data_IF_497569513286
#
_entry.id   IF_497569513286
#
_cell.length_a   1.000
_cell.length_b   1.000
_cell.length_c   1.000
_cell.angle_alpha   90.00
_cell.angle_beta   90.00
_cell.angle_gamma   90.00
#
_symmetry.space_group_name_H-M   'P 1'
#
loop_
_entity.id
_entity.type
_entity.pdbx_description
1 polymer ?
#
# COMPACT_ATOMS: atom_id res chain seq x y z
N UNK A 1 13.51 -0.28 -18.07
CA UNK A 1 13.21 -1.16 -17.51
C UNK A 1 11.68 -0.71 -16.77
N UNK A 2 12.03 -0.06 -15.87
CA UNK A 2 11.19 0.49 -14.81
C UNK A 2 9.53 0.83 -15.33
N UNK A 3 9.66 1.62 -16.88
CA UNK A 3 8.72 1.31 -17.76
C UNK A 3 7.79 0.13 -17.64
N UNK A 4 8.46 -1.14 -18.40
CA UNK A 4 7.71 -2.13 -18.54
C UNK A 4 7.07 -2.89 -17.22
N UNK A 5 7.81 -2.54 -16.14
CA UNK A 5 7.52 -3.53 -14.85
C UNK A 5 6.33 -2.11 -13.92
N UNK A 6 6.46 -1.08 -14.62
CA UNK A 6 4.86 -0.25 -14.37
C UNK A 6 3.73 -0.35 -14.82
N UNK A 7 4.39 -0.47 -16.19
CA UNK A 7 3.46 -0.73 -17.54
C UNK A 7 2.49 -2.23 -16.89
N UNK A 8 3.39 -3.22 -16.40
CA UNK A 8 3.04 -4.59 -16.23
C UNK A 8 1.73 -4.70 -14.82
N UNK A 9 2.26 -3.61 -14.05
CA UNK A 9 1.22 -3.60 -13.05
C UNK A 9 -0.26 -2.60 -13.20
N UNK A 10 0.08 -2.03 -14.26
CA UNK A 10 -1.33 -0.93 -14.64
C UNK A 10 -2.84 -2.34 -15.07
N UNK A 11 -2.80 -3.16 -14.96
CA UNK A 11 -4.12 -4.13 -15.70
C UNK A 11 -5.29 -3.49 -14.63
N UNK A 12 -5.96 -3.16 -15.08
CA UNK A 12 -7.32 -2.67 -14.57
C UNK A 12 -8.04 -3.29 -13.20
N UNK A 13 -8.03 -4.70 -13.26
CA UNK A 13 -7.92 -5.35 -11.90
C UNK A 13 -7.13 -5.31 -10.94
N UNK A 14 -6.09 -5.11 -11.10
CA UNK A 14 -5.04 -4.68 -10.60
C UNK A 14 -4.94 -3.30 -9.82
N UNK A 15 -5.60 -2.25 -10.30
CA UNK A 15 -5.75 -0.92 -10.23
C UNK A 15 -7.48 -1.29 -8.94
N UNK A 16 -7.91 -2.27 -9.40
CA UNK A 16 -9.11 -2.36 -8.28
C UNK A 16 -8.98 -3.53 -6.75
N UNK A 17 -7.43 -4.02 -7.41
CA UNK A 17 -7.37 -4.77 -6.35
C UNK A 17 -6.41 -4.04 -5.21
N UNK A 18 -5.33 -3.09 -5.96
CA UNK A 18 -4.46 -1.86 -4.81
C UNK A 18 -6.16 -0.93 -4.08
N UNK A 19 -7.31 -0.34 -4.80
CA UNK A 19 -8.02 0.30 -4.37
C UNK A 19 -8.66 -0.39 -3.16
N UNK A 20 -8.72 -1.90 -3.70
CA UNK A 20 -9.53 -2.76 -1.94
C UNK A 20 -8.84 -2.55 -1.10
N UNK A 21 -7.03 -3.62 -1.16
CA UNK A 21 -6.37 -3.37 -0.01
C UNK A 21 -6.05 -2.06 0.66
N UNK A 22 -5.61 -1.03 -0.34
CA UNK A 22 -5.38 0.26 0.70
C UNK A 22 -6.95 0.81 1.90
N UNK A 23 -7.84 0.53 0.95
CA UNK A 23 -9.40 0.72 1.94
C UNK A 23 -9.58 -0.10 3.16
N UNK A 24 -9.26 -1.52 2.61
CA UNK A 24 -9.47 -2.42 4.01
C UNK A 24 -8.41 -2.16 4.70
N UNK A 25 -7.34 -1.42 5.18
CA UNK A 25 -5.99 -1.81 6.00
C UNK A 25 -6.07 -0.29 6.49
N UNK A 26 -6.96 0.93 5.69
CA UNK A 26 -7.67 2.15 6.33
C UNK A 26 -8.71 1.56 7.32
N UNK A 27 -9.71 0.70 6.91
CA UNK A 27 -10.78 0.22 7.21
C UNK A 27 -10.26 -0.61 8.81
N UNK A 28 -9.22 -1.29 9.15
CA UNK A 28 -8.52 -2.17 9.78
C UNK A 28 -7.99 -0.98 11.04
N UNK A 29 -7.22 0.03 10.47
CA UNK A 29 -6.81 0.83 11.39
C UNK A 29 -7.76 2.00 12.27
N UNK A 30 -8.58 2.03 11.42
CA UNK A 30 -9.98 2.69 12.71
C UNK A 30 -10.14 1.57 13.56
N UNK A 31 -10.70 0.41 12.82
CA UNK A 31 -11.51 -0.78 13.87
C UNK A 31 -10.37 -1.43 14.60
N UNK A 32 -9.54 -1.44 14.72
CA UNK A 32 -8.34 -1.92 15.17
C UNK A 32 -7.06 -1.11 15.75
N UNK A 33 -7.50 0.08 16.19
CA UNK A 33 -6.47 1.19 16.52
C UNK A 33 -5.40 1.01 17.25
N UNK A 34 -5.60 0.50 18.32
CA UNK A 34 -5.06 -0.26 19.44
C UNK A 34 -3.92 -1.05 19.28
N UNK A 35 -4.74 -2.21 18.51
CA UNK A 35 -3.38 -3.19 17.55
C UNK A 35 -2.99 -2.63 17.15
N UNK A 36 -3.08 -1.72 15.88
CA UNK A 36 -2.35 -1.04 14.94
C UNK A 36 -0.98 0.05 15.81
N UNK A 37 -1.63 0.36 16.70
CA UNK A 37 -0.43 1.43 17.83
C UNK A 37 0.11 0.40 17.99
N UNK A 38 -0.07 -0.59 19.04
CA UNK A 38 0.93 -1.75 19.99
C UNK A 38 1.89 -2.33 18.67
N UNK A 39 1.08 -2.88 18.03
CA UNK A 39 2.01 -3.67 17.29
C UNK A 39 2.96 -3.04 15.89
N UNK A 40 2.17 -1.68 15.05
CA UNK A 40 3.25 -0.69 14.44
C UNK A 40 3.66 0.31 15.14
N UNK A 41 3.17 1.04 16.00
CA UNK A 41 3.54 2.35 16.44
C UNK A 41 4.83 2.32 17.76
N UNK A 42 4.34 1.23 18.53
CA UNK A 42 5.12 1.10 19.77
C UNK A 42 6.61 0.59 19.45
N UNK A 43 6.15 -0.27 18.32
CA UNK A 43 7.54 -1.12 18.08
C UNK A 43 8.55 -0.05 17.40
N UNK A 44 7.83 0.71 16.58
CA UNK A 44 8.63 1.63 15.60
C UNK A 44 7.92 2.57 14.96
N UNK A 45 7.83 4.33 14.94
CA UNK A 45 7.06 5.27 14.15
C UNK A 45 7.68 4.57 12.65
N UNK A 46 8.66 4.40 12.27
CA UNK A 46 8.76 4.15 10.75
C UNK A 46 7.92 2.98 10.37
N UNK A 47 7.38 2.20 11.26
CA UNK A 47 6.81 0.91 10.32
C UNK A 47 5.25 1.81 10.16
N UNK A 48 4.96 2.48 11.40
CA UNK A 48 3.46 3.03 10.75
C UNK A 48 3.66 4.43 9.42
N UNK A 49 4.69 4.87 9.35
CA UNK A 49 5.11 5.36 7.76
C UNK A 49 5.22 4.84 6.85
N UNK A 50 6.11 3.33 7.04
CA UNK A 50 5.90 2.46 5.80
C UNK A 50 4.70 2.15 5.34
N UNK A 51 3.57 1.83 6.49
CA UNK A 51 2.50 1.60 6.32
C UNK A 51 1.95 2.46 5.70
N UNK A 52 1.78 3.78 5.75
CA UNK A 52 0.68 4.66 5.33
C UNK A 52 1.60 4.95 3.67
N UNK A 53 3.08 4.70 3.72
CA UNK A 53 3.72 5.19 2.35
C UNK A 53 2.83 3.70 1.43
N UNK A 54 3.17 2.62 1.74
CA UNK A 54 2.41 1.76 0.84
C UNK A 54 0.74 1.79 0.61
N UNK A 55 0.16 1.85 1.77
CA UNK A 55 -0.95 2.70 1.33
C UNK A 55 -1.39 3.68 0.22
N UNK A 56 -0.56 4.61 0.16
CA UNK A 56 -0.47 6.06 -0.61
C UNK A 56 -0.31 5.61 -2.09
N UNK A 57 0.90 4.54 -2.22
CA UNK A 57 1.54 3.80 -3.47
C UNK A 57 0.10 3.20 -4.06
N UNK A 58 -0.68 2.08 -2.99
CA UNK A 58 -1.94 1.83 -3.84
C UNK A 58 -2.87 2.31 -3.64
N UNK A 59 -3.37 3.87 -2.94
CA UNK A 59 -4.48 4.50 -3.51
C UNK A 59 -4.37 5.45 -4.89
N UNK A 60 -2.83 5.86 -5.32
CA UNK A 60 -2.31 6.19 -6.27
C UNK A 60 -2.62 5.18 -7.10
N UNK A 61 -1.92 4.01 -7.46
CA UNK A 61 -2.20 2.73 -8.40
C UNK A 61 -3.90 2.95 -8.52
N UNK A 62 -4.47 2.09 -7.55
CA UNK A 62 -5.92 2.18 -7.31
C UNK A 62 -6.91 3.31 -7.87
N UNK A 63 -6.44 4.37 -8.12
CA UNK A 63 -6.83 5.66 -8.45
C UNK A 63 -7.31 5.60 -10.06
N UNK A 64 -5.84 4.80 -10.55
CA UNK A 64 -5.43 4.58 -12.34
C UNK A 64 -4.91 6.21 -12.77
N UNK A 65 -4.18 7.18 -11.41
CA UNK A 65 -3.34 8.40 -11.53
C UNK A 65 -2.34 7.61 -12.94
N UNK A 66 -1.58 8.45 -13.70
CA UNK A 66 -0.61 7.88 -14.33
C UNK A 66 0.46 9.06 -13.89
N UNK A 67 1.61 8.13 -13.82
CA UNK A 67 2.57 8.69 -13.26
C UNK A 67 3.95 9.34 -14.69
N UNK A 68 3.69 10.54 -14.60
CA UNK A 68 4.83 11.04 -16.06
C UNK A 68 6.43 10.53 -15.93
N UNK A 69 6.76 11.37 -14.82
CA UNK A 69 8.01 11.04 -14.47
C UNK A 69 8.81 9.93 -14.17
N UNK A 70 9.57 9.40 -14.33
CA UNK A 70 10.09 8.08 -13.82
C UNK A 70 11.00 8.06 -12.45
N UNK A 71 11.37 9.02 -12.12
CA UNK A 71 11.62 9.19 -10.33
C UNK A 71 10.27 8.72 -9.84
N UNK A 72 9.31 9.49 -9.69
CA UNK A 72 7.80 8.82 -9.52
C UNK A 72 7.16 7.50 -9.71
N UNK A 73 7.66 6.93 -10.47
CA UNK A 73 7.60 5.80 -10.87
C UNK A 73 8.24 4.31 -9.93
N UNK A 74 9.87 4.80 -9.79
CA UNK A 74 10.10 3.92 -8.94
C UNK A 74 9.62 4.37 -7.52
N UNK A 75 9.09 5.53 -6.57
CA UNK A 75 8.84 5.86 -5.71
C UNK A 75 8.03 5.31 -5.40
N UNK A 76 6.63 5.64 -6.09
CA UNK A 76 5.32 4.75 -6.44
C UNK A 76 4.87 3.83 -6.92
N UNK A 77 5.93 2.38 -7.30
CA UNK A 77 5.78 1.31 -7.72
C UNK A 77 5.15 0.69 -7.03
N UNK A 78 4.00 0.21 -7.51
CA UNK A 78 2.59 -0.62 -7.43
C UNK A 78 2.80 -1.79 -6.56
N UNK A 79 4.15 -3.02 -7.07
CA UNK A 79 4.54 -3.77 -6.36
C UNK A 79 5.10 -3.93 -4.96
N UNK A 80 6.19 -2.04 -4.96
CA UNK A 80 6.60 -2.07 -3.44
C UNK A 80 5.11 -1.91 -2.22
N UNK A 81 4.14 -1.25 -2.88
CA UNK A 81 2.82 -0.93 -2.15
C UNK A 81 2.79 -2.33 -1.68
N UNK A 82 2.39 -3.69 -2.74
CA UNK A 82 1.67 -4.91 -2.56
C UNK A 82 2.56 -5.59 -1.40
N UNK A 83 3.86 -5.45 -1.97
CA UNK A 83 5.08 -6.40 -0.97
C UNK A 83 4.76 -5.82 0.69
N UNK A 84 4.42 -4.70 0.68
CA UNK A 84 4.22 -4.25 2.21
C UNK A 84 2.73 -3.98 3.01
N UNK A 85 1.96 -3.85 2.09
CA UNK A 85 0.52 -3.70 2.98
C UNK A 85 -0.13 -5.00 2.59
N UNK A 86 0.50 -6.22 1.92
CA UNK A 86 -0.39 -7.49 2.55
C UNK A 86 0.01 -8.41 3.89
N UNK A 87 1.35 -8.27 3.89
CA UNK A 87 1.56 -9.33 4.98
C UNK A 87 1.51 -7.85 6.58
N UNK A 88 0.79 -7.00 6.38
CA UNK A 88 0.81 -5.90 7.41
C UNK A 88 -0.88 -6.39 7.74
N UNK A 89 -1.62 -6.21 6.51
CA UNK A 89 -3.22 -6.37 6.84
C UNK A 89 -3.26 -7.91 7.26
N UNK A 90 -2.50 -8.79 6.42
CA UNK A 90 -3.07 -10.03 6.81
C UNK A 90 -2.49 -10.02 8.45
N UNK A 91 -1.55 -9.62 9.21
CA UNK A 91 -1.33 -9.65 10.34
C UNK A 91 -2.44 -9.05 11.04
N UNK A 92 -2.56 -7.64 11.36
CA UNK A 92 -3.94 -7.47 11.55
C UNK A 92 -5.12 -7.96 11.04
N UNK A 93 -5.50 -8.77 10.38
CA UNK A 93 -7.06 -10.07 10.43
C UNK A 93 -7.12 -10.76 11.13
N UNK A 94 -5.26 -11.27 11.53
CA UNK A 94 -5.15 -12.72 11.80
C UNK A 94 -5.16 -12.21 13.42
N UNK A 95 -5.10 -11.56 13.80
CA UNK A 95 -4.92 -11.18 15.57
C UNK A 95 -6.83 -10.88 16.06
#
# INVERSE_FOLDING_TARGET
MIHSLYNMTRKGWLKALSFILASAMFVMILLKSSLFAHYFGEVSPLLVIIVFYAMAILWIHGSGFEIKATLWRVIFLPVVGYFILIPCLSYLIWL
#
